data_IF_966469079068
#
_entry.id   IF_966469079068
#
_cell.length_a   1.000
_cell.length_b   1.000
_cell.length_c   1.000
_cell.angle_alpha   90.00
_cell.angle_beta   90.00
_cell.angle_gamma   90.00
#
_symmetry.space_group_name_H-M   'P 1'
#
loop_
_entity.id
_entity.type
_entity.pdbx_description
1 polymer ?
#
# COMPACT_ATOMS: atom_id res chain seq x y z
N UNK A 1 -3.55 -40.31 -19.60
CA UNK A 1 -4.60 -40.80 -18.91
C UNK A 1 -5.36 -39.25 -18.67
N UNK A 2 -6.65 -39.82 -18.85
CA UNK A 2 -7.17 -38.13 -19.59
C UNK A 2 -7.29 -36.80 -18.43
N UNK A 3 -6.82 -35.96 -18.62
CA UNK A 3 -6.90 -35.05 -18.23
C UNK A 3 -8.11 -34.08 -18.60
N UNK A 4 -9.30 -34.26 -18.12
CA UNK A 4 -10.75 -33.72 -18.28
C UNK A 4 -10.36 -33.15 -16.96
N UNK A 5 -10.56 -31.82 -17.50
CA UNK A 5 -10.81 -30.44 -16.75
C UNK A 5 -12.23 -30.71 -16.42
N UNK A 6 -12.45 -30.28 -15.00
CA UNK A 6 -14.09 -30.81 -14.35
C UNK A 6 -14.37 -29.70 -13.84
N UNK A 7 -15.53 -28.94 -13.97
CA UNK A 7 -16.56 -28.38 -13.23
C UNK A 7 -16.66 -28.61 -12.14
N UNK A 8 -16.43 -28.22 -11.20
CA UNK A 8 -16.65 -28.99 -9.51
C UNK A 8 -17.84 -28.48 -8.87
N UNK A 9 -18.77 -29.24 -9.03
CA UNK A 9 -20.26 -29.27 -8.71
C UNK A 9 -21.10 -28.34 -9.71
N UNK A 10 -22.27 -27.92 -9.32
CA UNK A 10 -23.11 -27.24 -9.99
C UNK A 10 -23.00 -25.57 -9.53
N UNK A 11 -23.54 -24.73 -10.66
CA UNK A 11 -23.23 -23.11 -10.33
C UNK A 11 -24.17 -23.02 -9.63
N UNK A 12 -23.34 -22.37 -8.22
CA UNK A 12 -24.27 -21.74 -7.53
C UNK A 12 -25.17 -20.68 -7.32
N UNK A 13 -26.12 -20.25 -7.22
CA UNK A 13 -26.92 -19.16 -7.47
C UNK A 13 -26.76 -18.87 -6.02
N UNK A 14 -27.01 -17.30 -5.76
CA UNK A 14 -27.30 -16.25 -4.75
C UNK A 14 -28.01 -15.38 -5.00
N UNK A 15 -29.13 -15.00 -4.61
CA UNK A 15 -30.07 -13.80 -4.84
C UNK A 15 -29.95 -12.91 -3.95
N UNK A 16 -29.53 -11.91 -4.04
CA UNK A 16 -29.38 -11.00 -2.86
C UNK A 16 -30.36 -9.22 -2.87
N UNK A 17 -29.97 -8.13 -2.13
CA UNK A 17 -30.63 -7.37 -2.69
C UNK A 17 -30.52 -6.68 -3.82
N UNK A 18 -29.14 -6.67 -3.86
CA UNK A 18 -28.19 -6.55 -5.52
C UNK A 18 -28.89 -7.15 -6.36
N UNK A 19 -29.46 -8.11 -6.34
CA UNK A 19 -29.74 -8.77 -7.48
C UNK A 19 -28.91 -10.57 -7.61
N UNK A 20 -29.27 -11.06 -9.10
CA UNK A 20 -28.76 -12.77 -8.83
C UNK A 20 -27.11 -12.57 -9.36
N UNK A 21 -26.48 -13.87 -8.91
CA UNK A 21 -24.92 -14.07 -8.77
C UNK A 21 -24.96 -15.46 -8.80
N UNK A 22 -24.29 -15.78 -9.67
CA UNK A 22 -23.66 -17.04 -10.22
C UNK A 22 -22.57 -17.79 -9.92
N UNK A 23 -22.38 -18.31 -9.90
CA UNK A 23 -20.66 -18.96 -9.18
C UNK A 23 -20.55 -20.21 -9.42
N UNK A 24 -19.38 -20.53 -10.52
CA UNK A 24 -18.84 -21.70 -11.32
C UNK A 24 -17.01 -21.78 -10.84
N UNK A 25 -17.19 -23.09 -10.20
CA UNK A 25 -15.76 -23.48 -9.39
C UNK A 25 -15.14 -24.56 -10.78
N UNK A 26 -14.01 -24.69 -11.11
CA UNK A 26 -13.53 -26.03 -11.52
C UNK A 26 -12.11 -26.39 -10.89
N UNK A 27 -11.70 -27.14 -11.33
CA UNK A 27 -10.56 -28.00 -10.58
C UNK A 27 -9.85 -28.17 -11.89
N UNK A 28 -8.40 -26.69 -12.70
CA UNK A 28 -7.71 -26.95 -13.80
C UNK A 28 -6.07 -27.44 -13.27
N UNK A 29 -6.05 -27.91 -14.08
CA UNK A 29 -4.10 -28.18 -14.32
C UNK A 29 -3.48 -26.81 -14.39
N UNK A 30 -2.20 -26.73 -14.01
CA UNK A 30 -1.00 -25.70 -14.45
C UNK A 30 -1.35 -25.44 -15.68
N UNK A 31 -0.78 -25.98 -16.23
CA UNK A 31 -0.76 -25.95 -17.98
C UNK A 31 -1.84 -25.30 -18.98
N UNK A 32 -3.41 -25.87 -18.05
CA UNK A 32 -4.37 -25.31 -18.74
C UNK A 32 -4.95 -24.18 -17.82
N UNK A 33 -4.52 -23.39 -17.01
CA UNK A 33 -5.21 -22.35 -16.13
C UNK A 33 -5.06 -21.09 -17.51
N UNK A 34 -4.35 -20.91 -17.98
CA UNK A 34 -4.92 -19.90 -18.98
C UNK A 34 -6.07 -20.04 -19.87
N UNK A 35 -6.75 -21.01 -19.91
CA UNK A 35 -7.90 -21.22 -20.30
C UNK A 35 -9.15 -20.78 -19.62
N UNK A 36 -9.33 -20.80 -18.13
CA UNK A 36 -10.38 -20.46 -17.39
C UNK A 36 -9.58 -19.20 -16.45
N UNK A 37 -8.75 -18.13 -17.26
CA UNK A 37 -8.41 -17.08 -17.05
C UNK A 37 -9.83 -15.72 -17.50
N UNK A 38 -10.92 -16.20 -17.44
CA UNK A 38 -11.92 -15.39 -17.87
C UNK A 38 -11.66 -13.20 -17.49
N UNK A 39 -11.71 -12.79 -18.66
CA UNK A 39 -11.80 -11.52 -18.37
C UNK A 39 -13.53 -11.03 -17.65
N UNK A 40 -13.03 -10.16 -16.99
CA UNK A 40 -14.22 -9.33 -16.42
C UNK A 40 -15.09 -8.81 -17.21
N UNK A 41 -16.29 -9.40 -17.37
CA UNK A 41 -17.16 -8.87 -18.46
C UNK A 41 -17.05 -9.76 -19.82
N UNK A 42 -16.40 -10.71 -19.54
CA UNK A 42 -16.67 -12.40 -20.60
C UNK A 42 -18.07 -12.36 -20.64
N UNK A 43 -18.23 -12.86 -21.96
CA UNK A 43 -20.24 -13.82 -21.43
C UNK A 43 -19.98 -15.21 -20.79
N UNK A 44 -20.40 -14.92 -19.91
CA UNK A 44 -20.66 -16.24 -18.74
C UNK A 44 -21.66 -17.16 -19.66
N UNK A 45 -21.07 -18.26 -20.51
CA UNK A 45 -21.73 -19.28 -21.18
C UNK A 45 -22.32 -20.16 -20.46
N UNK A 46 -21.77 -20.29 -18.98
CA UNK A 46 -22.08 -21.44 -18.31
C UNK A 46 -23.40 -20.81 -17.38
N UNK A 47 -23.39 -19.31 -17.12
CA UNK A 47 -24.54 -18.67 -16.32
C UNK A 47 -25.86 -18.98 -17.28
N UNK A 48 -27.14 -18.62 -16.18
CA UNK A 48 -28.25 -18.51 -17.21
C UNK A 48 -28.98 -17.33 -17.62
N UNK A 49 -29.27 -17.24 -18.82
CA UNK A 49 -29.40 -15.31 -19.58
C UNK A 49 -28.15 -15.25 -20.14
N UNK A 50 -28.28 -14.04 -20.65
CA UNK A 50 -27.55 -12.76 -20.72
C UNK A 50 -26.61 -12.08 -19.29
N UNK A 51 -25.35 -13.23 -19.04
CA UNK A 51 -25.11 -12.80 -18.27
C UNK A 51 -23.25 -12.72 -18.51
N UNK A 52 -22.81 -11.81 -17.68
CA UNK A 52 -21.24 -11.50 -17.54
C UNK A 52 -20.34 -11.83 -16.39
N UNK A 53 -19.12 -12.02 -16.39
CA UNK A 53 -18.22 -12.55 -15.31
C UNK A 53 -17.96 -11.48 -14.30
N UNK A 54 -18.11 -11.38 -13.30
CA UNK A 54 -17.93 -10.05 -12.47
C UNK A 54 -16.64 -10.24 -11.45
N UNK A 55 -16.19 -11.41 -11.33
CA UNK A 55 -15.26 -11.44 -10.49
C UNK A 55 -14.16 -12.78 -10.75
N UNK A 56 -13.03 -13.29 -10.73
CA UNK A 56 -12.09 -14.22 -10.85
C UNK A 56 -11.65 -14.86 -9.93
N UNK A 57 -10.98 -15.57 -8.91
CA UNK A 57 -10.62 -16.06 -8.09
C UNK A 57 -9.48 -17.49 -8.59
N UNK A 58 -8.46 -17.84 -8.08
CA UNK A 58 -7.95 -18.69 -7.78
C UNK A 58 -7.05 -19.06 -6.61
N UNK A 59 -7.19 -20.75 -6.56
CA UNK A 59 -6.67 -20.77 -5.00
C UNK A 59 -5.78 -22.37 -5.39
N UNK A 60 -4.83 -22.49 -4.87
CA UNK A 60 -3.91 -24.14 -4.85
C UNK A 60 -4.81 -25.19 -4.09
N UNK A 61 -5.21 -25.90 -4.45
CA UNK A 61 -5.61 -27.06 -4.28
C UNK A 61 -5.13 -28.69 -4.77
N UNK A 62 -3.35 -28.92 -4.00
CA UNK A 62 -2.60 -30.24 -4.17
C UNK A 62 -1.93 -29.58 -5.95
N UNK A 63 -1.51 -30.62 -6.72
CA UNK A 63 -0.95 -30.24 -7.76
C UNK A 63 -2.03 -29.36 -8.69
N UNK A 64 -3.14 -28.64 -8.80
CA UNK A 64 -4.07 -28.59 -9.01
C UNK A 64 -4.26 -26.94 -8.75
N UNK A 65 -5.15 -26.42 -9.18
CA UNK A 65 -5.72 -24.91 -8.71
C UNK A 65 -7.17 -24.89 -9.10
N UNK A 66 -7.96 -24.53 -7.64
CA UNK A 66 -9.64 -24.23 -7.94
C UNK A 66 -9.41 -22.81 -8.18
N UNK A 67 -10.24 -22.89 -9.81
CA UNK A 67 -10.89 -21.46 -10.29
C UNK A 67 -12.05 -21.43 -9.77
N UNK A 68 -12.33 -20.11 -9.43
CA UNK A 68 -13.81 -19.86 -8.90
C UNK A 68 -14.12 -18.49 -9.85
N UNK A 69 -15.53 -18.74 -10.59
CA UNK A 69 -15.76 -17.74 -11.65
C UNK A 69 -17.37 -17.05 -11.07
N UNK A 70 -17.49 -16.23 -11.10
CA UNK A 70 -18.66 -15.09 -10.43
C UNK A 70 -19.35 -14.45 -11.73
N UNK A 71 -20.35 -14.52 -11.49
CA UNK A 71 -20.98 -13.95 -13.27
C UNK A 71 -22.70 -12.92 -12.37
N UNK A 72 -22.83 -12.09 -13.05
CA UNK A 72 -24.37 -11.52 -12.53
C UNK A 72 -24.95 -11.22 -14.29
N UNK A 73 -26.16 -11.33 -14.19
CA UNK A 73 -27.18 -10.53 -15.29
C UNK A 73 -26.68 -9.51 -16.13
N UNK A 74 -27.01 -9.44 -16.95
CA UNK A 74 -26.22 -8.08 -17.45
C UNK A 74 -27.56 -7.33 -17.82
N UNK A 75 -27.52 -6.06 -17.04
CA UNK A 75 -28.56 -5.40 -16.33
C UNK A 75 -28.08 -4.13 -17.78
N UNK A 76 -29.67 -3.17 -18.35
CA UNK A 76 -29.98 -2.47 -19.39
C UNK A 76 -29.94 -1.13 -18.20
N UNK A 77 -28.85 -0.25 -19.00
CA UNK A 77 -28.73 1.03 -17.82
C UNK A 77 -27.63 1.18 -17.07
N UNK A 78 -26.88 -0.16 -17.09
CA UNK A 78 -25.34 -0.39 -16.13
C UNK A 78 -24.43 0.50 -17.00
N UNK A 79 -24.80 1.43 -17.73
CA UNK A 79 -24.10 2.27 -18.45
C UNK A 79 -22.83 3.23 -17.50
N UNK A 80 -22.40 2.76 -15.73
CA UNK A 80 -21.45 3.44 -15.19
C UNK A 80 -20.62 2.40 -14.71
N UNK A 81 -20.09 1.35 -15.97
CA UNK A 81 -19.00 0.89 -15.42
C UNK A 81 -17.95 0.15 -17.07
N UNK A 82 -18.21 1.47 -17.87
CA UNK A 82 -17.56 1.76 -19.08
C UNK A 82 -16.25 1.24 -19.11
N UNK A 83 -16.14 -0.09 -19.31
CA UNK A 83 -14.68 -0.92 -19.12
C UNK A 83 -13.68 -0.50 -20.34
N UNK A 84 -14.13 1.04 -21.11
CA UNK A 84 -12.86 1.54 -22.26
C UNK A 84 -12.11 2.50 -22.00
N UNK A 85 -12.19 3.07 -20.35
CA UNK A 85 -10.45 3.46 -19.94
C UNK A 85 -10.05 2.74 -18.96
N UNK A 86 -8.64 2.47 -19.38
CA UNK A 86 -7.97 2.15 -18.35
C UNK A 86 -7.85 3.08 -17.18
N UNK A 87 -8.44 4.43 -17.03
CA UNK A 87 -7.89 4.64 -15.61
C UNK A 87 -9.45 4.11 -14.76
N UNK A 88 -9.98 3.10 -14.90
CA UNK A 88 -10.72 2.90 -14.02
C UNK A 88 -10.20 1.73 -13.41
N UNK A 89 -9.45 0.65 -14.06
CA UNK A 89 -8.92 -0.55 -13.32
C UNK A 89 -7.82 0.20 -12.54
N UNK A 90 -7.75 0.10 -10.74
CA UNK A 90 -7.23 0.56 -10.22
C UNK A 90 -6.64 -0.71 -8.83
N UNK A 91 -5.23 -1.53 -8.88
CA UNK A 91 -5.04 -2.65 -7.82
C UNK A 91 -4.62 -2.00 -7.04
N UNK A 92 -4.96 -2.40 -5.79
CA UNK A 92 -4.74 -1.70 -4.46
C UNK A 92 -4.55 -2.95 -3.76
N UNK A 93 -3.42 -2.78 -2.98
CA UNK A 93 -2.96 -3.94 -1.65
C UNK A 93 -2.28 -3.18 -0.79
N UNK A 94 -2.43 -3.33 0.43
CA UNK A 94 -1.83 -3.24 2.27
C UNK A 94 -1.18 -4.25 2.15
N UNK A 95 0.32 -3.69 2.80
CA UNK A 95 0.49 -4.84 3.67
C UNK A 95 1.87 -3.90 4.82
N UNK A 96 2.79 -4.54 5.40
CA UNK A 96 3.54 -4.39 6.69
C UNK A 96 4.71 -4.13 6.29
N UNK A 97 4.81 -3.15 7.10
CA UNK A 97 6.38 -2.66 7.38
C UNK A 97 7.29 -2.45 9.06
N UNK A 98 8.43 -2.53 8.60
CA UNK A 98 8.61 -1.77 10.22
C UNK A 98 9.71 -0.66 9.83
N UNK A 99 9.77 0.02 10.72
CA UNK A 99 10.68 1.60 10.92
C UNK A 99 11.39 1.46 11.83
N UNK A 100 12.29 1.48 12.10
CA UNK A 100 13.67 1.84 13.26
C UNK A 100 13.64 3.09 13.58
N UNK A 101 13.07 3.50 14.57
CA UNK A 101 13.14 4.63 15.09
C UNK A 101 14.01 5.11 16.18
N UNK A 102 15.64 5.56 15.21
CA UNK A 102 16.75 5.96 15.93
C UNK A 102 16.30 7.58 17.04
N UNK A 103 17.40 7.17 18.31
CA UNK A 103 17.93 8.05 18.89
C UNK A 103 18.13 9.43 18.42
N UNK A 104 19.30 9.45 17.10
CA UNK A 104 19.40 10.30 16.51
C UNK A 104 18.83 11.48 16.12
N UNK A 105 17.34 10.76 15.90
CA UNK A 105 16.40 11.81 14.54
C UNK A 105 15.60 12.59 15.83
N UNK A 106 16.25 12.64 17.10
CA UNK A 106 15.61 13.33 18.28
C UNK A 106 16.68 14.00 18.66
N UNK A 107 18.00 14.16 18.58
CA UNK A 107 18.78 14.53 19.28
C UNK A 107 19.26 13.98 20.70
N UNK A 108 19.07 12.55 20.40
CA UNK A 108 19.55 11.69 21.78
C UNK A 108 20.60 11.00 21.50
N UNK A 109 21.52 10.53 22.58
CA UNK A 109 22.14 9.64 22.85
C UNK A 109 22.08 8.22 23.87
N UNK A 110 22.83 7.89 23.74
CA UNK A 110 22.88 6.85 25.53
C UNK A 110 24.19 7.62 26.34
N UNK A 111 23.94 7.72 27.59
CA UNK A 111 24.91 8.35 28.14
C UNK A 111 25.64 7.00 28.86
N UNK A 112 26.96 7.42 28.90
CA UNK A 112 27.66 6.73 29.09
C UNK A 112 28.63 6.92 30.41
N UNK A 113 29.33 5.74 30.73
CA UNK A 113 30.24 6.05 32.50
C UNK A 113 30.66 7.32 32.53
N UNK A 114 30.77 8.42 31.91
CA UNK A 114 31.02 9.75 32.23
C UNK A 114 30.38 10.48 32.91
N UNK A 115 29.14 10.24 31.67
CA UNK A 115 27.86 11.30 32.03
C UNK A 115 27.08 11.02 33.22
N UNK A 116 27.16 9.07 33.76
CA UNK A 116 26.73 9.17 34.98
C UNK A 116 27.25 9.50 36.08
N UNK A 117 29.03 9.65 36.00
CA UNK A 117 29.65 10.23 36.77
C UNK A 117 29.69 11.69 37.55
N UNK A 118 29.24 12.09 36.15
CA UNK A 118 29.33 13.96 35.98
C UNK A 118 27.48 14.06 36.73
N UNK A 119 26.94 13.32 36.67
CA UNK A 119 25.34 13.72 37.10
C UNK A 119 25.01 14.29 36.04
N UNK A 120 24.75 14.19 34.86
CA UNK A 120 24.00 14.73 34.26
C UNK A 120 22.44 14.46 34.09
N UNK A 121 21.52 15.65 33.49
CA UNK A 121 19.89 15.16 33.51
C UNK A 121 20.12 14.14 32.50
N UNK A 122 19.20 13.10 32.35
CA UNK A 122 18.30 12.55 31.47
C UNK A 122 17.22 12.65 30.93
N UNK A 123 16.68 12.74 29.93
CA UNK A 123 15.36 12.91 29.45
C UNK A 123 14.13 13.40 29.95
N UNK A 124 14.07 12.84 31.22
CA UNK A 124 12.92 13.13 32.52
C UNK A 124 13.38 14.04 33.36
N UNK A 125 14.46 14.40 33.15
CA UNK A 125 15.06 15.50 34.47
C UNK A 125 15.68 14.80 35.36
N UNK A 126 15.98 14.15 35.33
CA UNK A 126 16.61 12.67 36.64
C UNK A 126 18.18 12.63 36.38
N UNK A 127 19.08 12.60 37.22
CA UNK A 127 20.43 11.94 37.47
C UNK A 127 20.31 10.85 36.28
N UNK A 128 21.12 10.76 35.25
CA UNK A 128 21.22 9.63 34.40
C UNK A 128 21.80 8.53 34.91
N UNK A 129 21.25 7.17 34.62
CA UNK A 129 22.33 6.01 35.05
C UNK A 129 23.13 5.97 33.33
N UNK A 130 24.03 4.79 33.53
CA UNK A 130 24.83 4.59 31.90
C UNK A 130 23.68 3.48 31.21
N UNK A 131 23.61 4.25 29.67
CA UNK A 131 22.52 3.57 29.14
C UNK A 131 21.24 4.54 28.72
N UNK A 132 21.34 5.06 30.10
CA UNK A 132 19.90 5.96 29.78
C UNK A 132 19.67 6.60 28.33
N UNK A 133 18.99 7.17 27.87
CA UNK A 133 18.42 8.51 27.21
C UNK A 133 18.70 10.13 27.37
N UNK A 134 20.10 10.70 26.68
CA UNK A 134 20.21 12.03 27.35
C UNK A 134 20.10 12.80 26.01
N UNK A 135 19.73 13.71 26.63
CA UNK A 135 19.76 14.59 24.73
C UNK A 135 21.40 15.50 25.11
N UNK A 136 21.72 15.72 23.58
CA UNK A 136 22.87 16.37 23.31
C UNK A 136 23.45 17.52 23.99
N UNK A 137 22.76 18.19 24.45
CA UNK A 137 23.28 19.80 25.66
C UNK A 137 22.18 19.40 26.68
N UNK A 138 22.31 18.13 27.18
CA UNK A 138 21.97 17.83 28.79
C UNK A 138 23.62 18.24 29.47
N UNK A 139 22.71 18.89 30.90
CA UNK A 139 23.86 19.44 32.09
C UNK A 139 23.52 18.68 33.47
N UNK A 140 24.36 18.58 34.16
CA UNK A 140 23.57 18.72 35.87
C UNK A 140 22.26 19.49 36.11
N UNK A 141 22.00 20.78 35.93
CA UNK A 141 20.91 21.40 36.08
C UNK A 141 20.03 21.26 34.66
N UNK A 142 20.05 21.22 33.85
CA UNK A 142 19.11 20.90 32.47
C UNK A 142 19.51 20.21 32.00
N UNK A 143 18.36 18.97 31.79
CA UNK A 143 17.87 18.24 31.04
C UNK A 143 18.11 18.16 29.54
N UNK A 144 18.54 19.47 28.80
CA UNK A 144 18.53 19.91 27.68
C UNK A 144 17.13 19.55 26.54
N UNK A 145 16.91 19.96 25.40
CA UNK A 145 16.23 19.95 24.48
C UNK A 145 16.31 18.45 23.77
N UNK A 146 15.25 18.35 22.49
CA UNK A 146 15.14 17.66 21.80
C UNK A 146 16.01 18.29 20.38
N UNK A 147 16.44 17.86 19.71
CA UNK A 147 16.83 18.26 18.33
C UNK A 147 16.66 17.72 16.96
N UNK A 148 15.49 18.02 16.60
CA UNK A 148 14.78 17.29 15.33
C UNK A 148 15.22 17.54 14.20
N UNK A 149 16.55 18.14 13.91
CA UNK A 149 16.95 18.37 12.53
C UNK A 149 17.28 17.47 11.79
N UNK A 150 17.33 15.92 12.01
CA UNK A 150 17.40 14.60 11.58
C UNK A 150 16.22 14.20 11.51
N UNK A 151 15.42 14.44 12.04
CA UNK A 151 14.00 13.79 12.14
C UNK A 151 13.08 13.76 11.12
N UNK A 152 12.86 12.60 10.18
CA UNK A 152 12.16 12.45 8.94
C UNK A 152 10.97 12.88 9.21
N UNK A 153 10.27 13.21 10.55
CA UNK A 153 8.56 13.93 10.71
C UNK A 153 9.10 15.44 11.03
N UNK A 154 7.30 15.99 10.65
CA UNK A 154 7.46 17.30 11.50
C UNK A 154 7.19 17.57 12.38
N UNK A 155 8.13 18.24 12.93
CA UNK A 155 8.65 18.57 14.27
C UNK A 155 7.36 19.51 15.53
N UNK A 156 6.26 20.25 14.69
CA UNK A 156 5.44 20.73 15.35
C UNK A 156 4.38 19.83 16.04
N UNK A 157 4.30 20.02 17.37
CA UNK A 157 3.37 19.53 18.13
C UNK A 157 3.47 17.56 18.54
N UNK A 158 4.72 17.11 18.56
CA UNK A 158 5.23 15.97 18.42
C UNK A 158 5.96 15.94 20.26
N UNK A 159 5.33 15.38 21.01
CA UNK A 159 6.11 15.23 22.34
C UNK A 159 6.53 13.75 22.37
N UNK A 160 8.07 13.59 22.86
CA UNK A 160 9.12 13.19 22.31
C UNK A 160 9.05 12.17 23.11
N UNK A 161 7.95 10.80 23.03
CA UNK A 161 7.81 9.30 24.00
C UNK A 161 9.48 8.64 23.73
N UNK A 162 10.04 8.69 24.86
CA UNK A 162 10.83 7.25 24.98
C UNK A 162 10.98 5.80 25.13
N UNK A 163 9.18 5.54 24.75
CA UNK A 163 8.93 3.92 24.99
C UNK A 163 9.27 3.71 22.95
N UNK A 164 9.40 4.88 22.06
CA UNK A 164 9.39 4.20 20.60
C UNK A 164 11.23 4.02 20.42
N UNK A 165 11.33 5.27 21.16
CA UNK A 165 13.35 5.02 20.74
C UNK A 165 14.26 3.85 20.72
N UNK A 166 14.65 3.86 19.50
CA UNK A 166 15.95 2.47 19.11
C UNK A 166 15.08 1.41 19.26
N UNK A 167 13.81 1.69 18.83
CA UNK A 167 12.74 -0.12 18.27
C UNK A 167 11.71 0.24 17.55
N UNK A 168 12.20 -0.75 16.53
CA UNK A 168 11.67 -1.20 15.42
C UNK A 168 9.91 -0.82 15.78
N UNK A 169 8.89 -0.09 14.95
CA UNK A 169 7.91 0.28 14.95
C UNK A 169 6.96 -0.29 13.46
N UNK A 170 6.24 -1.40 13.66
CA UNK A 170 5.11 -1.95 12.59
C UNK A 170 4.44 -0.65 12.23
N UNK A 171 4.40 -0.43 10.69
CA UNK A 171 3.22 0.51 10.39
C UNK A 171 2.82 -0.48 8.73
N UNK A 172 2.38 0.70 7.59
CA UNK A 172 1.29 0.26 6.59
C UNK A 172 2.12 0.46 5.85
N UNK A 173 1.97 -0.77 4.62
CA UNK A 173 2.60 0.31 2.99
C UNK A 173 1.09 -0.13 2.31
N UNK A 174 0.91 0.68 1.39
CA UNK A 174 -0.05 0.61 0.50
C UNK A 174 0.61 0.85 -0.95
N UNK A 175 0.26 0.03 -1.39
CA UNK A 175 0.10 -0.55 -2.88
C UNK A 175 -0.44 -0.06 -3.70
N UNK A 176 -0.53 0.68 -5.05
CA UNK A 176 -1.58 1.11 -6.03
C UNK A 176 -0.89 0.57 -7.68
N UNK A 177 -1.53 0.16 -8.48
CA UNK A 177 -1.63 0.39 -9.34
C UNK A 177 -2.78 1.16 -10.32
N UNK A 178 -2.08 1.76 -12.20
CA UNK A 178 -3.41 2.02 -12.78
C UNK A 178 -2.96 2.40 -13.60
N UNK A 179 -3.16 2.44 -14.93
CA UNK A 179 -2.97 2.71 -16.17
C UNK A 179 -3.62 4.38 -16.68
N UNK A 180 -2.64 5.13 -17.44
CA UNK A 180 -2.82 6.54 -17.73
C UNK A 180 -2.60 6.75 -19.35
N UNK A 181 -3.19 7.21 -20.36
CA UNK A 181 -3.06 8.07 -21.25
C UNK A 181 -1.82 9.08 -21.25
N UNK A 182 -1.95 9.50 -20.36
CA UNK A 182 -0.49 11.30 -20.21
C UNK A 182 0.65 10.42 -20.47
N UNK A 183 1.28 11.19 -20.88
CA UNK A 183 2.81 11.05 -21.17
C UNK A 183 3.69 10.81 -19.78
N UNK A 184 4.56 9.72 -19.46
CA UNK A 184 5.08 9.31 -19.06
C UNK A 184 6.02 10.20 -18.09
N UNK A 185 6.71 11.51 -19.11
CA UNK A 185 7.18 12.90 -18.31
C UNK A 185 5.71 13.96 -17.17
N UNK A 186 5.04 12.83 -17.30
CA UNK A 186 3.56 13.84 -16.52
C UNK A 186 3.42 13.29 -15.05
N UNK A 187 4.43 12.00 -14.83
CA UNK A 187 4.10 11.14 -13.56
C UNK A 187 5.56 11.71 -12.68
N UNK A 188 6.49 12.32 -13.63
CA UNK A 188 7.93 12.32 -13.14
C UNK A 188 8.01 13.33 -11.76
N UNK A 189 7.74 14.85 -11.67
CA UNK A 189 7.08 15.36 -10.38
C UNK A 189 6.39 14.69 -8.80
N UNK A 190 6.39 13.58 -8.61
CA UNK A 190 5.78 13.22 -8.12
C UNK A 190 6.13 13.08 -6.41
N UNK A 191 5.90 14.41 -5.36
CA UNK A 191 6.25 14.73 -4.66
C UNK A 191 6.37 13.57 -3.17
N UNK A 192 6.72 12.87 -2.86
CA UNK A 192 6.76 11.84 -2.17
C UNK A 192 5.98 12.38 -0.72
N UNK A 193 5.25 13.57 -0.14
CA UNK A 193 4.70 13.69 1.01
C UNK A 193 3.05 14.42 0.17
N UNK A 194 2.31 13.57 0.24
CA UNK A 194 0.90 13.97 -0.48
C UNK A 194 0.63 14.39 -1.84
N UNK A 195 1.32 14.04 -2.63
CA UNK A 195 0.46 14.31 -4.09
C UNK A 195 -0.74 13.66 -4.21
N UNK A 196 -1.88 15.27 -4.71
CA UNK A 196 -2.90 14.76 -4.98
C UNK A 196 -3.33 13.28 -5.50
N UNK A 197 -3.80 12.30 -4.81
CA UNK A 197 -4.36 10.76 -5.35
C UNK A 197 -5.90 11.53 -5.95
N UNK A 198 -6.07 10.77 -7.24
CA UNK A 198 -7.07 10.69 -7.48
C UNK A 198 -8.43 9.83 -6.78
N UNK A 199 -9.38 10.35 -6.68
CA UNK A 199 -10.50 9.58 -6.11
C UNK A 199 -9.88 7.76 -5.77
N UNK A 200 -10.38 7.43 -6.83
CA UNK A 200 -9.96 6.08 -7.10
C UNK A 200 -8.63 5.97 -6.93
N UNK A 201 -7.10 6.60 -6.68
CA UNK A 201 -6.24 5.77 -6.06
C UNK A 201 -6.06 6.17 -4.54
N UNK A 202 -6.81 6.50 -4.27
CA UNK A 202 -6.97 7.37 -2.63
C UNK A 202 -6.05 5.59 -1.79
N UNK A 203 -5.05 5.79 -0.52
CA UNK A 203 -5.12 5.12 0.40
C UNK A 203 -5.99 5.18 1.85
N UNK A 204 -6.30 4.09 2.67
CA UNK A 204 -7.74 4.87 3.53
C UNK A 204 -7.48 6.16 4.26
N UNK A 205 -6.40 6.67 4.78
CA UNK A 205 -6.19 7.63 5.44
C UNK A 205 -5.79 8.63 4.40
N UNK A 206 -6.29 9.70 4.41
CA UNK A 206 -5.87 10.77 3.51
C UNK A 206 -5.03 12.29 4.25
N UNK A 207 -4.66 12.00 5.30
CA UNK A 207 -4.50 13.15 5.96
C UNK A 207 -3.02 13.92 5.50
N UNK A 208 -3.08 14.78 5.01
CA UNK A 208 -1.41 15.38 4.64
C UNK A 208 -0.52 15.58 5.60
N UNK A 209 1.00 14.56 5.18
CA UNK A 209 1.99 14.03 5.69
C UNK A 209 2.18 12.62 5.84
N UNK A 210 0.68 11.78 6.14
CA UNK A 210 0.72 10.55 6.22
C UNK A 210 1.47 9.31 5.55
N UNK A 211 1.54 9.64 4.33
CA UNK A 211 1.75 8.74 3.23
C UNK A 211 3.31 9.26 2.73
N UNK A 212 4.65 8.48 2.94
CA UNK A 212 5.61 8.91 2.68
C UNK A 212 5.82 7.82 1.35
N UNK A 213 5.89 8.32 -0.18
CA UNK A 213 6.93 7.59 -1.19
C UNK A 213 8.24 6.37 -1.00
N UNK A 214 7.63 5.21 -1.28
CA UNK A 214 9.05 4.46 -1.21
C UNK A 214 9.11 4.31 -2.60
N UNK A 215 8.67 4.08 -3.61
CA UNK A 215 8.71 3.53 -4.89
C UNK A 215 7.81 3.76 -5.71
N UNK A 216 7.90 4.37 -7.12
CA UNK A 216 7.02 4.34 -8.15
C UNK A 216 7.86 3.54 -9.55
N UNK A 217 7.34 2.78 -10.21
CA UNK A 217 7.16 2.30 -11.73
C UNK A 217 6.33 2.78 -12.40
N UNK A 218 7.44 3.28 -13.99
CA UNK A 218 6.41 3.84 -14.84
C UNK A 218 6.79 2.72 -16.22
N UNK A 219 5.78 1.87 -16.58
CA UNK A 219 6.35 0.91 -17.44
C UNK A 219 4.94 1.93 -18.85
N UNK A 220 5.61 1.48 -20.07
CA UNK A 220 4.57 1.71 -21.48
C UNK A 220 4.03 0.19 -22.13
N UNK A 221 2.93 0.67 -21.77
CA UNK A 221 2.16 -0.89 -22.68
C UNK A 221 1.77 -0.21 -23.76
N UNK A 222 1.90 -1.07 -24.95
CA UNK A 222 0.94 -0.83 -26.31
C UNK A 222 -0.29 -1.95 -26.66
N UNK A 223 -1.11 -1.06 -26.27
CA UNK A 223 -2.48 -2.08 -27.11
C UNK A 223 -2.59 -2.07 -28.61
N UNK A 224 -3.30 -3.06 -28.88
CA UNK A 224 -3.72 -3.94 -30.27
C UNK A 224 -3.84 -2.73 -31.27
N UNK A 225 -4.26 -1.41 -30.80
CA UNK A 225 -5.38 -0.45 -31.57
C UNK A 225 -3.95 1.23 -31.76
N UNK A 226 -3.08 0.56 -31.39
CA UNK A 226 -1.88 1.40 -31.14
C UNK A 226 -1.88 2.87 -30.69
N UNK A 227 -2.72 2.80 -29.66
CA UNK A 227 -2.58 3.62 -28.28
C UNK A 227 -1.54 2.95 -27.24
N UNK A 228 -0.62 4.10 -26.98
CA UNK A 228 0.27 3.77 -25.71
C UNK A 228 -0.48 4.13 -24.63
N UNK A 229 -0.33 3.25 -23.61
CA UNK A 229 -0.59 3.50 -22.27
C UNK A 229 0.51 3.60 -21.14
N UNK A 230 0.56 4.19 -19.85
CA UNK A 230 1.30 3.80 -19.16
C UNK A 230 0.83 3.49 -17.30
N UNK A 231 1.48 1.91 -17.30
CA UNK A 231 1.30 1.88 -16.36
C UNK A 231 1.77 2.13 -15.08
N UNK A 232 1.30 2.85 -14.42
CA UNK A 232 2.04 3.33 -13.45
C UNK A 232 1.50 2.64 -11.77
N UNK A 233 3.24 2.02 -11.38
CA UNK A 233 3.19 1.32 -10.21
C UNK A 233 3.98 2.37 -8.89
N UNK A 234 3.21 2.43 -7.97
CA UNK A 234 3.46 3.58 -6.57
C UNK A 234 3.36 2.48 -5.51
N UNK A 235 4.46 2.42 -4.23
CA UNK A 235 4.48 1.70 -2.84
C UNK A 235 5.18 3.17 -2.28
N UNK A 236 4.01 3.08 -0.94
CA UNK A 236 4.22 4.33 -0.06
C UNK A 236 4.05 3.51 1.56
N UNK A 237 4.39 4.25 2.43
CA UNK A 237 4.58 3.93 3.78
C UNK A 237 4.19 4.74 4.55
N UNK A 238 3.26 4.07 5.44
CA UNK A 238 2.31 5.22 6.48
C UNK A 238 3.12 5.66 7.47
N UNK A 239 3.14 7.13 8.11
CA UNK A 239 3.53 7.76 9.40
C UNK A 239 3.41 7.16 10.56
N UNK A 240 4.04 6.31 11.08
CA UNK A 240 3.31 5.29 12.59
C UNK A 240 2.59 7.03 13.28
N UNK A 241 1.59 6.26 13.89
CA UNK A 241 1.21 6.85 15.36
C UNK A 241 0.18 8.15 14.96
N UNK A 242 0.48 9.20 15.21
CA UNK A 242 0.22 10.53 14.63
C UNK A 242 1.29 11.44 13.93
N UNK A 243 2.13 11.05 14.02
CA UNK A 243 3.51 10.91 13.16
C UNK A 243 3.00 11.85 11.70
N UNK A 244 3.64 12.79 11.27
CA UNK A 244 3.25 13.19 9.82
C UNK A 244 5.01 13.16 8.99
N UNK A 245 5.43 12.78 7.84
CA UNK A 245 6.51 12.89 7.13
C UNK A 245 7.03 14.39 6.75
N UNK A 246 7.89 14.71 7.20
CA UNK A 246 8.76 15.76 6.93
C UNK A 246 8.96 16.08 5.18
N UNK A 247 7.82 17.09 4.86
CA UNK A 247 7.88 17.23 3.28
C UNK A 247 9.51 17.57 2.73
N UNK A 248 9.72 18.57 3.24
CA UNK A 248 10.94 19.21 2.84
C UNK A 248 12.45 17.94 3.00
N UNK A 249 12.26 17.21 4.17
CA UNK A 249 13.49 15.90 4.33
C UNK A 249 12.91 14.56 3.39
N UNK A 250 11.64 14.46 3.10
CA UNK A 250 10.99 13.23 2.27
C UNK A 250 10.26 13.47 0.87
N UNK A 251 10.31 14.87 0.51
CA UNK A 251 9.33 15.44 -0.57
C UNK A 251 10.11 15.45 -2.15
N UNK A 252 11.59 15.06 -1.78
CA UNK A 252 12.71 15.27 -3.22
C UNK A 252 11.92 14.42 -4.44
N UNK A 253 12.12 15.10 -5.37
CA UNK A 253 11.37 14.66 -6.99
C UNK A 253 12.94 13.32 -7.21
N UNK A 254 12.50 12.15 -7.94
CA UNK A 254 13.03 11.32 -8.06
C UNK A 254 13.27 11.27 -9.71
N UNK A 255 14.42 11.85 -9.40
CA UNK A 255 14.98 12.08 -11.19
C UNK A 255 15.89 10.65 -11.54
N UNK A 256 15.06 10.27 -12.31
CA UNK A 256 15.52 8.74 -13.22
C UNK A 256 16.49 9.78 -13.90
#
# INVERSE_FOLDING_TARGET
>A
MSNTTRMIGKVSTSVGKNGSTYSATYLVAEHELHIYEPEIYDKALWAPGDCVVTSYTKEAAGPRWLVTINAAPREEGYGAFSTGNPNDFVEKSYDVSEVFFYASWWGVRKASTNDANSKLLNINGEPCGVGDFLFRNASKTNKGSADYSKSPFVTSGTELSTSIIDLPIRTMIYSCAFYSRNNINSFVGFTGVNGGFSSKCRPAEITPGKWKVIDQTLRNSKEKNGKVWVKVSRKMLLAPFNLKWDPDKNGGNWKW
#
